data_IF_689135987450
#
_entry.id   IF_689135987450
#
_cell.length_a   1.000
_cell.length_b   1.000
_cell.length_c   1.000
_cell.angle_alpha   90.00
_cell.angle_beta   90.00
_cell.angle_gamma   90.00
#
_symmetry.space_group_name_H-M   'P 1'
#
loop_
_entity.id
_entity.type
_entity.pdbx_description
1 polymer ?
#
# COMPACT_ATOMS: atom_id res chain seq x y z
N UNK A 1 -24.07 -10.70 19.06
CA UNK A 1 -24.42 -11.07 17.43
C UNK A 1 -24.07 -9.95 16.59
N UNK A 2 -23.34 -10.56 15.51
CA UNK A 2 -23.27 -9.57 14.45
C UNK A 2 -24.43 -8.71 13.80
N UNK A 3 -24.51 -7.67 13.09
CA UNK A 3 -25.95 -7.58 12.59
C UNK A 3 -25.92 -8.49 11.14
N UNK A 4 -24.58 -8.71 10.35
CA UNK A 4 -24.95 -9.13 9.71
C UNK A 4 -23.46 -10.69 10.16
N UNK A 5 -23.41 -11.64 10.11
CA UNK A 5 -23.27 -13.00 10.47
C UNK A 5 -22.29 -13.47 9.73
N UNK A 6 -22.69 -13.15 8.44
CA UNK A 6 -21.29 -13.72 7.53
C UNK A 6 -20.22 -12.59 6.97
N UNK A 7 -20.40 -11.22 7.50
CA UNK A 7 -19.23 -9.88 7.06
C UNK A 7 -18.54 -9.61 7.72
N UNK A 8 -17.61 -9.87 7.52
CA UNK A 8 -16.27 -9.72 8.53
C UNK A 8 -16.01 -7.80 8.51
N UNK A 9 -17.15 -7.23 7.72
CA UNK A 9 -16.92 -5.42 7.85
C UNK A 9 -17.53 -5.35 8.88
N UNK A 10 -17.13 -3.95 9.35
CA UNK A 10 -17.49 -2.96 10.04
C UNK A 10 -18.79 -1.82 9.14
N UNK A 11 -19.92 -1.65 9.75
CA UNK A 11 -21.32 -1.21 8.88
C UNK A 11 -21.16 0.25 9.35
N UNK A 12 -21.29 0.80 8.84
CA UNK A 12 -21.50 2.98 8.69
C UNK A 12 -22.84 3.09 7.97
N UNK A 13 -23.97 3.10 9.38
CA UNK A 13 -25.17 3.31 8.96
C UNK A 13 -25.56 5.13 8.71
N UNK A 14 -25.10 5.74 7.38
CA UNK A 14 -25.66 7.54 8.12
C UNK A 14 -27.38 7.80 8.11
N UNK A 15 -27.29 8.63 9.11
CA UNK A 15 -28.58 9.10 8.74
C UNK A 15 -28.89 10.86 8.90
N UNK A 16 -29.16 11.50 7.63
CA UNK A 16 -29.33 12.78 8.06
C UNK A 16 -30.24 13.59 7.41
N UNK A 17 -30.76 14.84 7.64
CA UNK A 17 -32.33 15.16 7.10
C UNK A 17 -31.49 16.31 6.78
N UNK A 18 -32.54 16.37 5.30
CA UNK A 18 -31.65 17.84 4.70
C UNK A 18 -32.97 18.71 4.28
N UNK A 19 -32.19 20.27 4.80
CA UNK A 19 -32.70 21.49 4.94
C UNK A 19 -32.97 21.83 6.75
N UNK A 20 -32.62 21.05 7.46
CA UNK A 20 -32.46 21.66 8.54
C UNK A 20 -31.05 22.40 9.37
N UNK A 21 -31.09 23.05 10.18
CA UNK A 21 -29.79 23.87 10.62
C UNK A 21 -29.04 22.64 10.88
N UNK A 22 -27.54 23.08 10.58
CA UNK A 22 -26.44 21.79 11.21
C UNK A 22 -26.08 21.84 12.53
N UNK A 23 -26.52 20.85 13.04
CA UNK A 23 -25.88 20.65 14.04
C UNK A 23 -24.76 20.22 14.56
N UNK A 24 -23.77 19.53 13.74
CA UNK A 24 -22.48 18.48 13.36
C UNK A 24 -22.92 17.65 13.19
N UNK A 25 -22.46 16.43 13.79
CA UNK A 25 -21.66 14.98 13.32
C UNK A 25 -22.01 14.44 14.72
N UNK A 26 -22.90 13.43 15.12
CA UNK A 26 -22.80 12.49 16.21
C UNK A 26 -22.86 11.46 15.62
N UNK A 27 -21.49 10.73 16.48
CA UNK A 27 -20.68 8.73 15.96
C UNK A 27 -21.22 8.29 17.37
N UNK A 28 -22.16 7.49 17.30
CA UNK A 28 -22.87 5.90 17.74
C UNK A 28 -21.85 4.84 17.68
N UNK A 29 -21.89 4.11 18.26
CA UNK A 29 -21.00 2.97 17.92
C UNK A 29 -21.95 1.92 18.91
N UNK A 30 -22.35 0.88 18.07
CA UNK A 30 -23.01 -0.30 18.81
C UNK A 30 -22.57 -1.55 18.32
N UNK A 31 -22.47 -2.52 19.72
CA UNK A 31 -21.96 -3.55 19.57
C UNK A 31 -22.54 -4.75 19.57
N UNK A 32 -23.91 -4.49 18.92
CA UNK A 32 -25.06 -5.36 18.95
C UNK A 32 -26.37 -4.83 18.43
N UNK A 33 -26.98 -6.07 18.47
CA UNK A 33 -28.65 -5.67 17.99
C UNK A 33 -29.70 -5.37 19.11
N UNK A 34 -29.19 -5.24 20.14
CA UNK A 34 -29.90 -4.75 21.41
C UNK A 34 -29.53 -3.33 21.79
N UNK A 35 -28.24 -2.97 21.54
CA UNK A 35 -27.78 -1.00 21.31
C UNK A 35 -28.82 -1.06 20.50
N UNK A 36 -28.86 -1.35 19.04
CA UNK A 36 -29.69 -0.46 18.32
C UNK A 36 -31.27 -0.31 18.68
N UNK A 37 -31.94 -1.03 19.44
CA UNK A 37 -33.33 -1.42 19.89
C UNK A 37 -32.89 -0.01 20.99
N UNK A 38 -32.33 0.46 21.87
CA UNK A 38 -32.12 1.65 22.97
C UNK A 38 -31.91 2.73 22.30
N UNK A 39 -31.63 2.77 20.85
CA UNK A 39 -30.64 4.27 20.13
C UNK A 39 -31.87 5.82 20.79
N UNK A 40 -31.44 6.64 20.60
CA UNK A 40 -32.07 7.91 20.96
C UNK A 40 -31.18 8.29 19.98
N UNK A 41 -31.84 8.81 18.56
CA UNK A 41 -31.49 9.49 18.22
C UNK A 41 -31.83 10.93 18.31
N UNK A 42 -32.71 11.13 19.03
CA UNK A 42 -32.68 13.06 19.54
C UNK A 42 -31.73 13.37 20.50
N UNK A 43 -31.06 12.29 21.33
CA UNK A 43 -29.83 12.98 22.90
C UNK A 43 -28.53 13.35 22.09
N UNK A 44 -28.30 14.61 22.90
CA UNK A 44 -27.70 15.67 22.81
C UNK A 44 -25.65 14.49 22.65
N UNK A 45 -24.85 16.05 21.96
CA UNK A 45 -23.41 14.62 21.56
C UNK A 45 -23.41 15.20 20.20
N UNK A 46 -23.60 16.39 19.33
CA UNK A 46 -23.21 16.71 18.26
C UNK A 46 -21.78 17.29 18.30
N UNK A 47 -21.19 17.33 17.35
CA UNK A 47 -19.65 17.88 17.62
C UNK A 47 -19.84 19.00 16.08
N UNK A 48 -19.84 19.95 16.19
CA UNK A 48 -19.36 20.97 15.14
C UNK A 48 -18.51 20.64 14.70
N UNK A 49 -18.94 20.68 12.99
CA UNK A 49 -17.85 20.57 11.73
C UNK A 49 -17.40 21.76 11.67
N UNK A 50 -16.14 21.64 11.42
CA UNK A 50 -16.00 22.39 10.15
C UNK A 50 -15.27 21.43 9.45
N UNK A 51 -16.07 21.81 7.81
CA UNK A 51 -15.85 21.36 7.00
C UNK A 51 -14.70 21.64 6.01
N UNK A 52 -13.70 20.65 6.32
CA UNK A 52 -12.23 20.64 5.96
C UNK A 52 -11.94 19.36 5.12
N UNK A 53 -11.81 19.55 4.04
CA UNK A 53 -11.63 18.60 3.15
C UNK A 53 -10.46 17.25 3.89
N UNK A 54 -11.20 16.71 4.57
CA UNK A 54 -10.16 15.52 5.62
C UNK A 54 -11.04 14.66 5.07
N UNK A 55 -10.64 13.38 5.53
CA UNK A 55 -11.30 12.02 5.73
C UNK A 55 -12.25 12.01 7.02
N UNK A 56 -13.44 11.15 6.95
CA UNK A 56 -14.13 10.92 7.75
C UNK A 56 -13.43 10.54 9.39
N UNK A 57 -13.04 9.08 8.92
CA UNK A 57 -11.90 8.65 10.05
C UNK A 57 -12.00 9.63 10.91
N UNK A 58 -11.60 10.93 10.86
CA UNK A 58 -10.91 11.59 11.87
C UNK A 58 -12.55 11.84 12.99
N UNK A 59 -13.69 11.34 12.74
CA UNK A 59 -14.86 11.61 13.70
C UNK A 59 -14.92 10.01 14.36
N UNK A 60 -14.09 8.85 14.34
CA UNK A 60 -13.86 8.00 15.26
C UNK A 60 -12.97 8.23 16.28
N UNK A 61 -12.78 9.01 16.69
CA UNK A 61 -12.01 9.55 17.89
C UNK A 61 -11.99 10.73 18.23
N UNK A 62 -11.87 11.25 19.50
CA UNK A 62 -12.38 12.01 20.21
C UNK A 62 -11.90 13.76 20.01
N UNK A 63 -12.54 14.58 20.18
CA UNK A 63 -12.52 15.67 19.99
C UNK A 63 -11.16 16.53 20.91
N UNK A 64 -10.55 16.12 21.85
CA UNK A 64 -9.24 16.19 21.98
C UNK A 64 -8.35 15.82 21.52
N UNK A 65 -8.32 14.29 21.03
CA UNK A 65 -7.52 13.66 20.15
C UNK A 65 -7.59 14.24 18.59
N UNK A 66 -8.61 14.89 18.17
CA UNK A 66 -8.64 15.49 17.05
C UNK A 66 -7.80 16.80 17.29
N UNK A 67 -7.65 17.24 18.47
CA UNK A 67 -7.10 18.98 18.71
C UNK A 67 -5.63 18.50 18.78
N UNK A 68 -5.13 17.64 19.21
CA UNK A 68 -3.50 16.64 19.51
C UNK A 68 -2.93 16.46 18.16
N UNK A 69 -4.28 15.25 17.08
CA UNK A 69 -3.86 15.34 15.59
C UNK A 69 -3.80 17.08 14.98
N UNK A 70 -4.22 17.67 15.24
CA UNK A 70 -4.03 18.99 14.44
C UNK A 70 -2.81 19.88 15.09
N UNK A 71 -2.55 19.80 16.05
CA UNK A 71 -1.16 20.35 16.87
C UNK A 71 -0.03 19.50 16.35
N UNK A 72 0.25 18.30 15.97
CA UNK A 72 0.96 18.17 15.56
C UNK A 72 1.33 18.52 13.76
N UNK A 73 0.50 18.54 13.29
CA UNK A 73 0.42 19.20 11.97
C UNK A 73 0.99 20.63 11.92
N UNK A 74 0.86 21.37 12.84
CA UNK A 74 0.97 22.47 12.93
C UNK A 74 2.54 22.58 13.60
N UNK A 75 3.09 21.89 14.17
CA UNK A 75 4.78 21.78 15.14
C UNK A 75 5.71 21.42 14.01
N UNK A 76 6.30 22.82 14.42
CA UNK A 76 7.54 22.63 13.53
C UNK A 76 8.13 21.66 13.74
N UNK A 77 8.60 20.59 14.43
CA UNK A 77 9.13 19.44 14.87
C UNK A 77 8.40 17.77 14.01
N UNK A 78 7.69 18.25 13.38
CA UNK A 78 6.99 17.65 12.60
C UNK A 78 7.03 17.65 11.11
N UNK A 79 7.11 17.05 10.01
CA UNK A 79 7.35 16.99 8.90
C UNK A 79 6.20 15.93 8.10
N UNK A 80 5.45 16.21 7.00
CA UNK A 80 4.52 15.11 6.35
C UNK A 80 5.75 14.43 5.76
N UNK A 81 5.61 13.08 5.51
CA UNK A 81 6.44 11.85 4.57
C UNK A 81 6.62 12.29 3.00
N UNK A 82 5.41 12.93 2.26
CA UNK A 82 5.50 14.01 1.48
C UNK A 82 6.87 14.84 0.99
N UNK A 83 7.13 15.64 2.14
CA UNK A 83 8.00 16.67 2.23
C UNK A 83 9.31 15.95 2.15
N UNK A 84 9.55 14.84 2.71
CA UNK A 84 10.80 14.11 2.34
C UNK A 84 11.42 13.30 0.98
N UNK A 85 10.19 12.67 0.40
CA UNK A 85 9.74 12.00 -0.29
C UNK A 85 9.13 11.66 -1.07
N UNK A 86 9.43 11.59 -2.51
CA UNK A 86 7.94 11.16 -3.87
C UNK A 86 7.56 9.09 -3.16
N UNK A 87 6.07 9.02 -3.37
CA UNK A 87 5.96 7.99 -3.67
C UNK A 87 4.67 7.73 -3.91
N UNK A 88 5.42 6.38 -4.74
CA UNK A 88 4.23 5.99 -6.14
C UNK A 88 3.94 4.55 -5.83
N UNK A 89 2.68 4.29 -6.44
CA UNK A 89 2.44 2.39 -6.47
C UNK A 89 3.81 1.80 -6.82
N UNK A 90 3.65 0.65 -6.51
CA UNK A 90 4.40 -0.68 -6.77
C UNK A 90 3.97 -0.42 -8.58
N UNK A 91 4.98 -1.86 -9.64
CA UNK A 91 5.04 -2.04 -10.02
C UNK A 91 3.59 -2.70 -11.10
N UNK A 92 2.79 -2.09 -11.55
CA UNK A 92 1.60 -2.49 -12.55
C UNK A 92 2.26 -3.82 -13.61
N UNK A 93 2.49 -5.18 -13.44
CA UNK A 93 2.42 -5.73 -14.43
C UNK A 93 1.57 -6.08 -15.46
N UNK A 94 0.31 -5.96 -14.85
CA UNK A 94 -0.83 -6.56 -15.61
C UNK A 94 -0.86 -8.11 -15.19
N UNK A 95 0.16 -9.01 -15.08
CA UNK A 95 0.01 -10.24 -14.32
C UNK A 95 0.91 -10.93 -13.72
N UNK A 96 0.53 -10.49 -12.33
CA UNK A 96 1.59 -10.86 -11.17
C UNK A 96 1.87 -12.29 -11.37
N UNK A 97 1.56 -13.39 -12.02
CA UNK A 97 2.02 -14.60 -12.20
C UNK A 97 2.44 -15.04 -13.27
N UNK A 98 2.64 -14.47 -14.23
CA UNK A 98 3.58 -14.26 -15.56
C UNK A 98 4.65 -13.93 -15.11
N UNK A 99 4.32 -12.26 -14.81
CA UNK A 99 5.86 -11.49 -14.74
C UNK A 99 6.58 -11.56 -13.45
N UNK A 100 5.99 -12.42 -12.56
CA UNK A 100 6.93 -12.84 -11.63
C UNK A 100 7.52 -14.29 -11.35
N UNK A 101 8.40 -14.75 -11.23
CA UNK A 101 9.21 -15.83 -11.62
C UNK A 101 9.67 -16.62 -10.28
N UNK A 102 10.01 -17.77 -10.05
CA UNK A 102 10.85 -18.32 -9.57
C UNK A 102 12.20 -18.71 -9.99
N UNK A 103 12.70 -19.36 -9.33
CA UNK A 103 14.07 -20.10 -9.94
C UNK A 103 13.96 -21.28 -11.22
N UNK A 104 13.53 -21.86 -11.01
CA UNK A 104 13.30 -23.06 -12.16
C UNK A 104 13.00 -22.65 -12.92
N UNK A 105 11.61 -21.93 -13.16
CA UNK A 105 11.13 -20.68 -14.22
C UNK A 105 12.36 -20.08 -15.13
N UNK A 106 13.27 -19.84 -14.32
CA UNK A 106 13.97 -18.51 -14.82
C UNK A 106 15.05 -18.76 -15.31
N UNK A 107 15.73 -20.49 -14.67
CA UNK A 107 16.88 -21.16 -15.63
C UNK A 107 16.41 -21.58 -16.74
N UNK A 108 15.04 -21.89 -16.70
CA UNK A 108 15.05 -22.43 -17.88
C UNK A 108 14.37 -21.97 -19.17
N UNK A 109 14.08 -20.48 -18.55
CA UNK A 109 14.02 -19.92 -19.84
C UNK A 109 15.29 -18.99 -19.89
N UNK A 110 16.25 -18.71 -19.20
CA UNK A 110 17.41 -18.21 -19.34
C UNK A 110 16.92 -16.99 -18.93
N UNK A 111 15.77 -16.20 -18.26
CA UNK A 111 15.77 -15.09 -17.78
C UNK A 111 16.64 -14.14 -16.65
N UNK A 112 17.62 -14.65 -16.40
CA UNK A 112 18.33 -14.12 -14.75
C UNK A 112 19.10 -12.58 -15.16
N UNK A 113 19.66 -12.57 -17.28
CA UNK A 113 19.41 -10.80 -17.81
C UNK A 113 18.85 -10.12 -17.71
N UNK A 114 17.08 -10.90 -17.48
CA UNK A 114 16.74 -9.82 -17.61
C UNK A 114 15.27 -9.51 -16.44
N UNK A 115 15.71 -9.95 -15.37
CA UNK A 115 14.82 -10.20 -13.79
C UNK A 115 16.00 -8.62 -12.81
N UNK A 116 14.80 -8.62 -12.12
CA UNK A 116 15.30 -7.60 -10.97
C UNK A 116 14.97 -8.90 -9.55
N UNK A 117 15.25 -8.72 -8.32
CA UNK A 117 14.82 -8.84 -7.28
C UNK A 117 13.92 -8.48 -6.92
N UNK A 118 12.66 -8.82 -6.49
CA UNK A 118 10.92 -9.02 -6.30
C UNK A 118 10.80 -9.01 -4.59
N UNK A 119 10.04 -7.70 -4.52
CA UNK A 119 9.13 -8.13 -3.19
C UNK A 119 7.70 -8.50 -3.51
N UNK A 120 7.44 -9.43 -3.85
CA UNK A 120 6.26 -9.78 -4.62
C UNK A 120 4.85 -10.16 -3.60
N UNK A 121 4.84 -10.28 -2.37
CA UNK A 121 4.20 -10.59 -1.12
C UNK A 121 5.02 -9.38 -0.01
N UNK A 122 4.15 -9.65 0.91
CA UNK A 122 4.51 -8.36 2.37
C UNK A 122 5.47 -9.77 2.78
N UNK A 123 4.74 -10.68 2.56
CA UNK A 123 5.70 -12.04 3.68
C UNK A 123 7.44 -12.37 2.87
N UNK A 124 7.87 -12.03 2.03
CA UNK A 124 8.90 -11.78 1.37
C UNK A 124 9.96 -11.01 2.71
N UNK A 125 9.39 -9.60 2.50
CA UNK A 125 9.99 -8.64 3.36
C UNK A 125 9.96 -9.40 4.90
N UNK A 126 10.69 -9.66 5.88
CA UNK A 126 10.27 -9.63 7.37
C UNK A 126 10.62 -8.87 8.22
N UNK A 127 11.75 -8.17 8.15
CA UNK A 127 12.47 -6.52 8.67
C UNK A 127 12.02 -5.26 8.31
N UNK A 128 13.14 -4.22 8.71
CA UNK A 128 12.24 -2.85 8.19
C UNK A 128 14.19 -2.84 7.31
N UNK A 129 15.05 -3.94 6.77
CA UNK A 129 15.45 -4.02 5.43
C UNK A 129 15.18 -4.77 4.75
N UNK A 130 15.38 -4.80 3.61
CA UNK A 130 15.42 -6.00 2.28
C UNK A 130 17.03 -6.22 1.91
N UNK A 131 17.31 -7.26 2.38
CA UNK A 131 18.54 -7.45 1.80
C UNK A 131 18.88 -8.35 0.85
N UNK A 132 19.84 -8.66 -0.38
CA UNK A 132 20.24 -9.94 -0.78
C UNK A 132 20.12 -11.18 0.56
N UNK A 133 20.63 -11.30 1.43
CA UNK A 133 20.43 -12.58 2.06
C UNK A 133 18.57 -12.60 2.77
N UNK A 134 18.03 -11.59 2.29
CA UNK A 134 16.45 -12.36 2.21
C UNK A 134 16.01 -12.47 1.00
N UNK A 135 16.35 -12.18 0.34
CA UNK A 135 16.06 -12.37 -1.17
C UNK A 135 16.21 -13.77 -1.40
N UNK A 136 17.86 -13.77 -0.97
CA UNK A 136 18.12 -15.43 -1.54
C UNK A 136 17.57 -16.08 -0.51
N UNK A 137 17.24 -16.32 0.46
CA UNK A 137 16.11 -17.11 1.18
C UNK A 137 15.23 -17.24 0.48
N UNK A 138 14.43 -16.02 -0.03
CA UNK A 138 12.98 -16.11 -0.81
C UNK A 138 13.41 -16.93 -2.10
N UNK A 139 14.23 -16.79 -2.61
CA UNK A 139 14.91 -18.08 -3.74
C UNK A 139 14.68 -19.20 -3.35
N UNK A 140 16.33 -19.71 -2.52
CA UNK A 140 15.88 -20.84 -1.95
C UNK A 140 14.49 -21.75 -1.63
N UNK A 141 13.77 -21.09 -0.78
CA UNK A 141 12.09 -21.03 -1.03
C UNK A 141 11.43 -21.12 -2.16
N UNK A 142 11.67 -21.22 -3.23
CA UNK A 142 10.76 -21.54 -4.10
C UNK A 142 9.81 -20.07 -4.60
N UNK A 143 10.30 -18.86 -3.38
CA UNK A 143 9.28 -18.11 -3.51
C UNK A 143 9.23 -17.30 -5.49
N UNK A 144 8.21 -16.90 -5.74
CA UNK A 144 8.18 -16.04 -7.00
C UNK A 144 8.65 -14.53 -6.53
N UNK A 145 10.25 -14.35 -6.33
CA UNK A 145 10.86 -13.39 -5.93
C UNK A 145 11.91 -12.58 -7.07
N UNK A 146 11.19 -12.96 -8.52
CA UNK A 146 12.16 -12.33 -9.55
C UNK A 146 11.42 -11.28 -10.27
N UNK A 147 11.64 -10.58 -10.80
CA UNK A 147 10.66 -9.79 -11.82
C UNK A 147 11.16 -9.68 -12.83
N UNK A 148 10.20 -10.03 -13.97
CA UNK A 148 10.75 -10.40 -15.22
C UNK A 148 10.36 -8.48 -16.22
N UNK A 149 11.64 -7.77 -16.27
CA UNK A 149 11.41 -7.27 -17.25
C UNK A 149 12.74 -6.92 -18.72
N UNK A 150 11.68 -7.29 -20.05
CA UNK A 150 12.34 -7.19 -20.51
C UNK A 150 12.72 -5.57 -21.47
N UNK A 151 13.86 -5.82 -22.15
CA UNK A 151 13.99 -4.41 -22.43
C UNK A 151 13.26 -4.08 -23.57
N UNK A 152 12.69 -3.10 -24.16
CA UNK A 152 12.41 -2.64 -25.07
C UNK A 152 13.42 -2.73 -26.49
N UNK A 153 13.06 -3.51 -27.03
CA UNK A 153 14.30 -4.61 -28.31
C UNK A 153 13.32 -4.65 -29.24
N UNK A 154 13.46 -4.95 -30.43
CA UNK A 154 12.94 -5.91 -31.63
C UNK A 154 12.86 -7.21 -31.03
N UNK A 155 11.83 -7.78 -31.69
CA UNK A 155 11.23 -9.05 -30.97
C UNK A 155 12.51 -10.01 -31.03
N UNK A 156 12.92 -9.67 -32.92
CA UNK A 156 13.87 -10.43 -33.52
C UNK A 156 15.53 -10.70 -32.41
N UNK A 157 15.88 -9.55 -32.12
CA UNK A 157 16.79 -9.03 -30.41
C UNK A 157 16.76 -10.41 -29.78
N UNK A 158 14.99 -10.71 -29.40
CA UNK A 158 15.64 -11.67 -28.41
C UNK A 158 15.93 -12.68 -28.63
N UNK A 159 16.92 -13.48 -27.50
CA UNK A 159 17.57 -15.09 -27.61
C UNK A 159 16.18 -16.07 -27.49
N UNK A 160 16.41 -16.88 -28.08
CA UNK A 160 15.49 -18.16 -28.34
C UNK A 160 14.92 -18.48 -27.41
N UNK A 161 15.63 -18.63 -26.06
CA UNK A 161 14.73 -19.01 -24.61
C UNK A 161 14.12 -18.07 -23.95
N UNK A 162 14.42 -16.34 -24.43
CA UNK A 162 13.04 -15.96 -24.14
C UNK A 162 12.19 -15.41 -25.05
N UNK A 163 12.23 -15.77 -26.39
CA UNK A 163 10.32 -15.75 -27.44
C UNK A 163 9.80 -17.04 -26.76
N UNK A 164 10.68 -17.91 -26.97
CA UNK A 164 9.51 -19.06 -25.94
C UNK A 164 9.38 -18.79 -24.92
N UNK A 165 9.29 -17.76 -23.79
CA UNK A 165 8.68 -17.82 -22.78
C UNK A 165 7.51 -16.84 -22.61
N UNK A 166 7.92 -15.81 -24.15
CA UNK A 166 7.04 -14.80 -24.44
C UNK A 166 5.56 -15.60 -25.55
N UNK A 167 6.13 -16.45 -25.89
CA UNK A 167 5.37 -17.25 -26.73
C UNK A 167 4.19 -18.12 -25.76
N UNK A 168 4.86 -18.85 -25.10
CA UNK A 168 4.34 -19.54 -23.40
C UNK A 168 3.06 -18.55 -23.04
N UNK A 169 3.06 -17.47 -22.48
CA UNK A 169 2.16 -16.17 -22.38
C UNK A 169 1.72 -15.86 -23.44
N UNK A 170 1.59 -15.87 -24.21
CA UNK A 170 0.34 -15.72 -25.56
C UNK A 170 -0.39 -16.91 -25.47
N UNK A 171 0.08 -17.94 -26.01
CA UNK A 171 -0.39 -19.21 -25.58
C UNK A 171 -1.51 -19.35 -24.22
N UNK A 172 -0.83 -19.02 -23.45
CA UNK A 172 -1.75 -18.68 -21.84
C UNK A 172 -3.01 -17.81 -21.94
N UNK A 173 -2.46 -16.48 -23.13
CA UNK A 173 -3.83 -15.71 -22.81
C UNK A 173 -3.19 -14.49 -22.06
N UNK A 174 -2.25 -14.52 -21.76
CA UNK A 174 -1.55 -13.21 -20.81
C UNK A 174 -1.86 -11.75 -21.50
N UNK A 175 -0.91 -11.74 -22.90
CA UNK A 175 -1.15 -10.87 -23.56
C UNK A 175 -3.04 -10.11 -23.65
N UNK A 176 -3.56 -10.90 -23.40
CA UNK A 176 -5.12 -10.26 -23.56
C UNK A 176 -5.98 -9.75 -22.37
N UNK A 177 -5.17 -9.55 -21.12
CA UNK A 177 -5.35 -9.12 -19.88
C UNK A 177 -5.78 -7.56 -20.23
N UNK A 178 -6.45 -6.70 -19.77
CA UNK A 178 -6.41 -5.61 -20.23
C UNK A 178 -5.49 -4.49 -19.44
N UNK A 179 -4.22 -5.07 -18.98
CA UNK A 179 -2.75 -3.75 -18.40
C UNK A 179 -1.71 -4.59 -19.59
N UNK A 180 -1.69 -5.44 -20.01
CA UNK A 180 -1.10 -6.18 -21.38
C UNK A 180 -1.69 -5.67 -22.88
N UNK A 181 -2.88 -6.23 -22.92
CA UNK A 181 -3.45 -5.71 -24.14
C UNK A 181 -3.41 -3.93 -24.57
N UNK A 182 -3.12 -2.96 -23.71
CA UNK A 182 -2.99 -1.71 -24.36
C UNK A 182 -1.75 -1.17 -24.36
N UNK A 183 -0.60 -2.47 -24.18
CA UNK A 183 0.92 -1.86 -24.32
C UNK A 183 1.06 -2.30 -25.91
N UNK A 184 1.78 -1.32 -26.52
CA UNK A 184 2.48 -1.56 -27.71
C UNK A 184 3.37 -3.11 -27.67
N UNK A 185 3.76 -3.27 -27.00
CA UNK A 185 4.76 -4.78 -26.87
C UNK A 185 3.90 -5.39 -25.13
N UNK A 186 2.98 -6.42 -25.41
CA UNK A 186 2.24 -6.36 -24.38
C UNK A 186 3.14 -7.12 -22.79
N UNK A 187 4.81 -7.75 -23.28
CA UNK A 187 5.50 -8.26 -22.33
C UNK A 187 6.33 -7.48 -22.08
N UNK A 188 6.15 -6.12 -22.14
CA UNK A 188 7.32 -4.76 -21.96
C UNK A 188 6.69 -4.29 -20.87
N UNK A 189 6.93 -4.44 -19.31
CA UNK A 189 6.36 -3.93 -18.56
C UNK A 189 6.98 -2.37 -17.94
N UNK A 190 6.09 -1.06 -17.93
CA UNK A 190 6.60 -0.06 -18.31
C UNK A 190 6.99 0.32 -16.60
N UNK A 191 7.63 0.98 -16.56
CA UNK A 191 7.95 1.84 -15.34
C UNK A 191 8.71 1.38 -14.27
N UNK A 192 9.29 0.13 -14.88
CA UNK A 192 10.17 -0.78 -14.20
C UNK A 192 11.64 0.10 -13.36
N UNK A 193 11.79 0.69 -11.82
CA UNK A 193 13.04 1.51 -11.52
C UNK A 193 12.91 0.74 -9.87
N UNK A 194 14.08 1.32 -9.25
CA UNK A 194 14.73 0.74 -8.25
C UNK A 194 14.38 1.99 -7.12
N UNK A 195 13.32 1.38 -6.14
CA UNK A 195 13.06 2.61 -4.91
C UNK A 195 14.28 2.33 -4.24
N UNK A 196 14.47 3.17 -3.21
CA UNK A 196 14.91 3.40 -2.02
C UNK A 196 14.88 2.70 -1.05
N UNK A 197 13.39 2.70 -1.03
CA UNK A 197 12.24 2.02 0.16
C UNK A 197 10.92 1.36 -0.55
N UNK A 198 10.44 0.66 0.72
CA UNK A 198 9.08 0.35 0.39
C UNK A 198 7.93 0.69 1.18
N UNK A 199 6.40 0.55 1.38
CA UNK A 199 5.39 1.17 2.05
C UNK A 199 4.64 0.00 1.98
N UNK A 200 4.42 -0.87 3.24
CA UNK A 200 3.04 -2.02 2.52
C UNK A 200 2.23 -1.30 2.32
N UNK A 201 1.37 -1.61 1.28
CA UNK A 201 -0.20 -1.16 0.68
C UNK A 201 -1.08 -2.04 1.83
N UNK A 202 -1.25 -2.97 1.74
CA UNK A 202 -2.07 -3.58 2.79
C UNK A 202 -1.50 -4.16 4.23
N UNK A 203 -1.44 -3.52 5.48
CA UNK A 203 -0.88 -4.12 6.54
C UNK A 203 -2.38 -4.70 7.89
N UNK A 204 -2.16 -5.46 8.42
CA UNK A 204 -2.79 -5.88 9.62
C UNK A 204 -2.26 -5.90 11.09
N UNK A 205 -1.26 -6.65 11.44
CA UNK A 205 -0.68 -6.47 12.90
C UNK A 205 -0.17 -4.47 12.94
N UNK A 206 0.75 -4.45 12.13
CA UNK A 206 1.28 -3.36 12.36
C UNK A 206 1.72 -2.51 11.02
N UNK A 207 1.52 -1.47 10.55
CA UNK A 207 2.22 -0.94 9.12
C UNK A 207 3.88 -0.96 8.99
N UNK A 208 4.10 -1.37 7.41
CA UNK A 208 5.52 -1.85 7.33
C UNK A 208 6.13 -1.01 6.31
N UNK A 209 7.66 -0.26 7.04
CA UNK A 209 8.14 0.48 6.14
C UNK A 209 9.66 0.42 5.93
N UNK A 210 9.97 -0.36 5.06
CA UNK A 210 11.43 -1.39 4.88
C UNK A 210 12.12 -0.44 3.83
N UNK A 211 13.60 -0.56 3.94
CA UNK A 211 14.75 0.09 3.25
C UNK A 211 15.26 -0.97 2.33
N UNK A 212 15.34 -0.28 0.99
CA UNK A 212 15.83 -1.43 0.14
C UNK A 212 17.23 -1.48 0.38
N UNK A 213 17.86 -2.93 0.26
CA UNK A 213 19.46 -2.77 0.98
C UNK A 213 19.96 -4.15 -0.84
N UNK A 214 19.00 -4.33 -1.72
CA UNK A 214 19.07 -5.49 -2.28
C UNK A 214 19.14 -4.42 -3.86
N UNK A 215 18.62 -3.81 -4.34
CA UNK A 215 18.31 -3.48 -5.26
C UNK A 215 16.69 -3.46 -5.69
N UNK A 216 16.17 -4.04 -4.88
CA UNK A 216 14.79 -4.72 -5.49
C UNK A 216 13.43 -3.65 -5.98
N UNK A 217 12.75 -4.14 -6.75
CA UNK A 217 11.38 -3.86 -7.26
C UNK A 217 10.34 -4.07 -5.99
N UNK A 218 9.45 -3.91 -6.13
CA UNK A 218 7.95 -4.28 -5.56
C UNK A 218 6.72 -4.13 -7.01
N UNK A 219 5.53 -5.06 -7.05
CA UNK A 219 4.66 -4.86 -7.11
C UNK A 219 3.65 -4.39 -6.62
N UNK A 220 2.34 -4.07 -7.29
CA UNK A 220 1.84 -3.26 -6.67
C UNK A 220 0.81 -3.67 -5.09
N UNK A 221 1.72 -4.34 -4.27
CA UNK A 221 1.83 -4.70 -3.04
C UNK A 221 2.33 -3.86 -2.27
N UNK A 222 3.14 -2.96 -2.51
CA UNK A 222 4.25 -2.16 -1.85
C UNK A 222 4.49 -0.32 -2.56
N UNK A 223 3.90 0.11 -2.09
CA UNK A 223 4.45 1.39 -2.79
C UNK A 223 6.22 1.57 -2.71
N UNK A 224 6.39 1.92 -3.75
CA UNK A 224 7.89 2.81 -4.17
C UNK A 224 8.23 4.26 -3.39
N UNK A 225 9.40 3.90 -2.76
CA UNK A 225 10.09 5.79 -2.43
C UNK A 225 10.96 6.18 -2.86
N UNK A 226 10.85 7.06 -3.10
CA UNK A 226 12.67 7.79 -3.54
C UNK A 226 12.65 8.99 -2.48
N UNK A 227 13.62 8.81 -1.64
CA UNK A 227 14.00 10.10 -1.13
C UNK A 227 14.02 11.48 -1.56
N UNK A 228 13.78 12.43 -1.35
CA UNK A 228 14.65 13.60 -2.12
C UNK A 228 16.35 13.68 -1.71
N UNK A 229 16.57 14.39 -2.79
CA UNK A 229 18.19 14.62 -2.05
C UNK A 229 18.50 15.50 -1.13
N UNK A 230 19.67 14.73 -0.25
CA UNK A 230 19.75 15.04 0.99
C UNK A 230 18.96 14.62 2.19
N UNK A 231 18.28 14.02 1.67
CA UNK A 231 17.60 12.90 2.80
C UNK A 231 17.76 11.80 3.38
N UNK A 232 18.36 11.43 4.66
CA UNK A 232 19.07 10.73 5.32
C UNK A 232 18.03 9.32 5.60
N UNK A 233 17.99 8.31 4.56
CA UNK A 233 17.09 7.04 4.39
C UNK A 233 17.02 6.15 5.79
N UNK A 234 17.83 6.20 6.45
CA UNK A 234 17.98 5.50 7.94
C UNK A 234 17.40 6.47 9.25
N UNK A 235 17.44 7.86 8.59
CA UNK A 235 16.72 8.51 10.21
C UNK A 235 15.62 8.63 9.31
N UNK A 236 14.56 8.77 8.53
CA UNK A 236 13.40 8.65 7.83
C UNK A 236 12.85 7.18 8.40
N UNK A 237 13.51 6.24 8.37
CA UNK A 237 13.15 4.70 8.99
C UNK A 237 12.98 4.80 10.64
N UNK A 238 14.32 5.16 11.44
CA UNK A 238 14.00 5.46 12.43
C UNK A 238 12.48 6.75 12.78
N UNK A 239 12.20 7.42 12.16
CA UNK A 239 11.32 8.51 12.89
C UNK A 239 9.87 7.87 12.24
N UNK A 240 9.72 6.91 11.17
CA UNK A 240 8.45 6.09 11.29
C UNK A 240 8.03 5.34 12.52
N UNK A 241 9.06 4.73 12.78
CA UNK A 241 8.75 3.31 14.14
C UNK A 241 8.09 4.08 15.30
N UNK A 242 7.32 4.92 15.51
CA UNK A 242 6.85 5.72 16.69
C UNK A 242 5.25 5.48 16.74
N UNK A 243 4.65 6.02 18.37
CA UNK A 243 3.28 5.88 18.17
C UNK A 243 2.52 6.88 17.24
N UNK A 244 3.38 7.90 17.01
CA UNK A 244 2.19 9.29 16.57
C UNK A 244 2.51 8.99 15.05
N UNK A 245 3.35 8.40 14.47
CA UNK A 245 3.05 7.70 12.64
C UNK A 245 2.35 6.73 12.98
N UNK A 246 2.55 6.44 13.30
CA UNK A 246 1.65 5.12 13.52
C UNK A 246 -0.05 5.54 13.64
N UNK A 247 0.09 6.55 14.81
CA UNK A 247 -1.57 6.92 14.57
C UNK A 247 -1.76 7.47 13.48
N UNK A 248 -1.07 8.70 12.66
CA UNK A 248 -1.22 9.20 11.64
C UNK A 248 -1.14 8.05 10.44
N UNK A 249 -0.61 7.00 10.19
CA UNK A 249 -0.96 5.79 9.31
C UNK A 249 -2.29 5.42 9.13
N UNK A 250 -3.42 5.07 10.56
CA UNK A 250 -4.43 4.66 10.91
C UNK A 250 -5.28 5.37 10.42
N UNK A 251 -5.07 7.10 10.30
CA UNK A 251 -6.28 7.99 10.34
C UNK A 251 -5.92 8.36 8.58
N UNK A 252 -4.92 8.39 7.98
CA UNK A 252 -5.11 7.92 6.87
C UNK A 252 -5.35 7.17 6.18
N UNK A 253 -5.10 6.04 6.41
CA UNK A 253 -5.33 4.82 5.82
C UNK A 253 -6.98 4.52 5.95
N UNK A 254 -6.96 3.30 5.23
CA UNK A 254 -8.70 2.82 5.15
C UNK A 254 -8.18 2.03 6.16
N UNK A 255 -9.63 1.34 6.93
CA UNK A 255 -9.80 0.26 7.40
C UNK A 255 -10.42 -0.68 6.38
N UNK A 256 -10.56 -2.02 6.30
CA UNK A 256 -11.70 -2.85 5.54
C UNK A 256 -11.64 -3.91 6.85
N UNK A 257 -12.45 -4.83 6.60
CA UNK A 257 -12.81 -6.00 7.20
C UNK A 257 -11.85 -7.04 7.48
N UNK A 258 -11.95 -7.79 8.48
CA UNK A 258 -10.97 -8.51 8.74
C UNK A 258 -9.23 -8.14 9.42
N UNK A 259 -9.32 -6.73 9.65
CA UNK A 259 -8.42 -6.17 11.00
C UNK A 259 -7.40 -5.32 9.56
N UNK A 260 -7.75 -5.11 8.37
CA UNK A 260 -6.54 -5.00 7.14
C UNK A 260 -7.01 -3.76 7.10
N UNK A 261 -5.68 -3.16 7.23
CA UNK A 261 -5.24 -1.40 7.01
C UNK A 261 -4.89 -1.26 5.72
N UNK A 262 -5.71 -0.79 4.61
CA UNK A 262 -5.03 -0.50 3.45
C UNK A 262 -4.52 1.28 3.36
N UNK A 263 -3.48 1.52 2.80
CA UNK A 263 -3.33 3.05 2.93
C UNK A 263 -2.58 3.57 0.91
N UNK A 264 -2.57 3.93 0.65
CA UNK A 264 -2.84 4.85 -0.93
C UNK A 264 -1.50 5.51 -0.67
N UNK A 265 -0.27 5.96 -1.55
CA UNK A 265 0.33 6.64 -1.78
C UNK A 265 0.46 7.75 -1.57
N UNK A 266 -0.34 9.00 -1.73
CA UNK A 266 -1.10 9.83 -1.06
C UNK A 266 -1.68 10.10 -0.20
N UNK A 267 -1.88 9.03 0.59
CA UNK A 267 -2.34 8.99 2.02
C UNK A 267 -0.83 8.59 3.17
N UNK A 268 0.01 7.61 2.75
CA UNK A 268 1.72 7.92 3.17
C UNK A 268 2.36 9.01 3.02
N UNK A 269 1.96 9.89 1.83
CA UNK A 269 2.61 11.27 2.32
C UNK A 269 1.87 12.16 3.64
N UNK A 270 0.94 11.83 4.14
CA UNK A 270 0.46 12.48 4.72
C UNK A 270 0.70 12.32 6.17
N UNK A 271 1.40 11.36 6.21
CA UNK A 271 2.36 10.74 7.94
C UNK A 271 2.72 11.92 8.26
N UNK A 272 2.74 11.79 9.17
CA UNK A 272 3.63 13.21 9.90
C UNK A 272 4.79 12.09 10.97
N UNK A 273 5.90 12.60 10.42
CA UNK A 273 7.55 12.39 10.98
C UNK A 273 8.09 13.39 12.12
N UNK A 274 8.58 12.71 13.31
CA UNK A 274 9.33 13.84 13.67
C UNK A 274 11.15 13.97 12.90
N UNK A 275 11.02 15.15 13.51
CA UNK A 275 12.54 15.40 12.68
C UNK A 275 13.61 16.13 13.83
#
# INVERSE_FOLDING_TARGET
QLVFPDIEQEILVFIGEKGKEEKGIRIIELSNLEDFKKLDLNSNGFQKLKHVKEKWTKYFVSAEEIKVIHSIRDDKRFTKFSDLALINIGITTGNNTYFSVDKETSEKYHLSSVTFPLIGRSSHAHGIFFTDSDWQKNIQNNKRAMLISFPDTPYEAYPEKHKEYIELGEKNGENKGYKCSIRNRWYIVPSVWIPDAFFLRRNNLYPKFVLNRCNAVSTDTMHRIKFNEGVNAENVLLSYYNSISFAFTEICGRSYGGGVLEILPGEVGNIMLPV
#
